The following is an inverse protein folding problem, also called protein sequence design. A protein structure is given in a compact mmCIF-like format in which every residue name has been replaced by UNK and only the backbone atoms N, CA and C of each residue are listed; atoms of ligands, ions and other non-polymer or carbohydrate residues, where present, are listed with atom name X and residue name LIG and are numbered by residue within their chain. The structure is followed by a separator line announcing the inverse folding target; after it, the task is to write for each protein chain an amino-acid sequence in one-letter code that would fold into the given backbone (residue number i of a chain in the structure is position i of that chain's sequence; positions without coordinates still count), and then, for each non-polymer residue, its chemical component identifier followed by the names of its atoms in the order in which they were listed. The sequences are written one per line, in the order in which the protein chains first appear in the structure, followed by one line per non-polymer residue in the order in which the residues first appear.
data_IF_503558691782
#
_entry.id   IF_503558691782
#
_cell.length_a   1.000
_cell.length_b   1.000
_cell.length_c   1.000
_cell.angle_alpha   90.00
_cell.angle_beta   90.00
_cell.angle_gamma   90.00
#
_symmetry.space_group_name_H-M   'P 1'
#
loop_
_entity.id
_entity.type
_entity.pdbx_description
1 polymer ?
#
# COMPACT_ATOMS: atom_id res chain seq x y z
N UNK A 1 1.81 19.54 24.40
CA UNK A 1 1.25 19.13 22.78
C UNK A 1 0.19 18.25 22.89
N UNK A 2 -0.82 19.11 22.07
CA UNK A 2 -2.00 18.61 21.66
C UNK A 2 -2.19 17.45 20.72
N UNK A 3 -2.40 16.55 20.94
CA UNK A 3 -2.80 15.20 20.00
C UNK A 3 -4.34 15.23 19.68
N UNK A 4 -4.60 16.13 18.69
CA UNK A 4 -6.21 16.34 18.41
C UNK A 4 -6.27 14.95 17.62
N UNK A 5 -7.22 13.98 18.35
CA UNK A 5 -7.32 12.42 17.52
C UNK A 5 -8.70 13.18 16.27
N UNK A 6 -7.70 12.81 15.08
CA UNK A 6 -8.89 13.35 14.05
C UNK A 6 -9.79 12.29 13.37
N UNK A 7 -10.65 12.07 12.79
CA UNK A 7 -11.02 10.92 12.38
C UNK A 7 -10.53 9.60 11.03
N UNK A 8 -9.59 10.60 10.71
CA UNK A 8 -8.58 9.66 9.86
C UNK A 8 -7.51 8.83 10.70
N UNK A 9 -6.78 9.47 12.32
CA UNK A 9 -6.70 8.37 13.30
C UNK A 9 -7.64 7.55 13.41
N UNK A 10 -8.91 7.61 13.76
CA UNK A 10 -9.73 6.89 14.36
C UNK A 10 -10.00 5.47 13.01
N UNK A 11 -9.63 6.07 11.77
CA UNK A 11 -9.40 5.30 10.50
C UNK A 11 -8.07 3.82 11.02
N UNK A 12 -7.16 4.50 11.24
CA UNK A 12 -6.08 3.63 11.22
C UNK A 12 -6.03 3.14 12.19
N UNK A 13 -6.27 3.90 13.62
CA UNK A 13 -6.43 2.82 14.67
C UNK A 13 -7.35 1.57 14.64
N UNK A 14 -8.73 1.67 13.56
CA UNK A 14 -9.70 0.54 13.26
C UNK A 14 -8.84 -0.43 12.61
N UNK A 15 -8.35 -0.04 11.74
CA UNK A 15 -7.80 -1.24 11.04
C UNK A 15 -6.82 -1.35 11.27
N UNK A 16 -5.69 -0.94 12.31
CA UNK A 16 -4.90 -1.47 13.17
C UNK A 16 -5.54 -2.74 13.92
N UNK A 17 -6.53 -2.23 14.34
CA UNK A 17 -7.16 -3.29 15.60
C UNK A 17 -7.17 -4.27 15.08
N UNK A 18 -8.06 -4.23 14.23
CA UNK A 18 -8.37 -5.31 12.85
C UNK A 18 -7.65 -6.43 12.45
N UNK A 19 -6.81 -5.86 11.86
CA UNK A 19 -5.31 -6.45 11.54
C UNK A 19 -4.61 -7.36 13.09
N UNK A 20 -4.63 -7.07 14.17
CA UNK A 20 -4.22 -7.45 15.79
C UNK A 20 -5.32 -8.46 15.69
N UNK A 21 -6.21 -8.52 15.79
CA UNK A 21 -7.74 -9.59 16.10
C UNK A 21 -7.60 -10.57 14.90
N UNK A 22 -7.46 -10.59 14.03
CA UNK A 22 -7.70 -11.11 12.70
C UNK A 22 -5.67 -12.30 12.75
N UNK A 23 -4.75 -11.33 13.10
CA UNK A 23 -3.97 -11.93 13.32
C UNK A 23 -3.42 -12.82 14.26
N UNK A 24 -4.17 -12.70 15.87
CA UNK A 24 -4.57 -13.83 16.79
C UNK A 24 -5.36 -14.55 16.25
N UNK A 25 -6.38 -14.48 15.60
CA UNK A 25 -7.40 -15.59 15.46
C UNK A 25 -6.64 -16.63 14.42
N UNK A 26 -5.91 -16.24 13.29
CA UNK A 26 -5.17 -16.88 12.34
C UNK A 26 -3.62 -17.28 12.72
N UNK A 27 -3.57 -17.50 13.79
CA UNK A 27 -1.70 -17.58 13.96
C UNK A 27 -0.73 -17.38 13.08
N UNK A 28 0.60 -17.43 13.70
CA UNK A 28 1.74 -17.58 12.85
C UNK A 28 2.01 -17.41 11.46
N UNK A 29 1.61 -18.89 11.14
CA UNK A 29 1.81 -19.33 9.59
C UNK A 29 0.55 -18.70 8.77
N UNK A 30 -0.79 -18.19 8.89
CA UNK A 30 -1.45 -17.66 8.42
C UNK A 30 -1.03 -16.71 8.24
N UNK A 31 -0.47 -15.87 9.11
CA UNK A 31 -0.04 -14.48 8.82
C UNK A 31 0.80 -14.14 8.61
N UNK A 32 2.10 -14.91 8.52
CA UNK A 32 3.21 -15.49 7.32
C UNK A 32 2.68 -15.28 5.94
N UNK A 33 2.17 -15.89 5.11
CA UNK A 33 1.43 -16.54 4.18
C UNK A 33 0.95 -15.22 3.70
N UNK A 34 -0.43 -14.67 4.25
CA UNK A 34 -0.97 -13.14 4.26
C UNK A 34 -0.14 -12.45 4.41
N UNK A 35 1.28 -12.00 4.92
CA UNK A 35 2.17 -10.95 4.81
C UNK A 35 3.20 -11.14 3.40
N UNK A 36 3.35 -12.52 2.99
CA UNK A 36 4.09 -12.59 1.72
C UNK A 36 3.67 -12.22 0.65
N UNK A 37 2.20 -12.84 0.82
CA UNK A 37 1.06 -12.27 -0.41
C UNK A 37 0.83 -10.91 -0.63
N UNK A 38 1.13 -10.22 0.58
CA UNK A 38 0.98 -8.86 0.47
C UNK A 38 1.90 -8.35 -0.62
N UNK A 39 3.32 -8.48 -0.40
CA UNK A 39 4.28 -8.11 -1.02
C UNK A 39 4.14 -8.60 -2.26
N UNK A 40 3.67 -9.69 -2.61
CA UNK A 40 3.92 -10.44 -3.45
C UNK A 40 2.82 -9.76 -4.65
N UNK A 41 1.85 -9.38 -4.14
CA UNK A 41 0.74 -8.58 -4.90
C UNK A 41 0.96 -7.19 -4.96
N UNK A 42 1.40 -6.74 -3.51
CA UNK A 42 2.15 -5.11 -4.34
C UNK A 42 3.16 -5.28 -5.03
N UNK A 43 4.26 -5.70 -5.38
CA UNK A 43 4.98 -5.84 -6.28
C UNK A 43 4.43 -5.91 -7.84
N UNK A 44 3.50 -7.04 -7.74
CA UNK A 44 3.42 -7.46 -9.46
C UNK A 44 2.48 -5.99 -9.84
N UNK A 45 1.83 -5.54 -8.81
CA UNK A 45 0.34 -3.85 -8.85
C UNK A 45 1.73 -2.84 -9.25
N UNK A 46 2.68 -2.76 -8.64
CA UNK A 46 3.69 -2.10 -8.87
C UNK A 46 3.94 -1.97 -10.22
N UNK A 47 4.49 -3.27 -10.93
CA UNK A 47 4.93 -3.68 -11.92
C UNK A 47 3.95 -3.41 -12.90
N UNK A 48 2.53 -3.35 -12.84
CA UNK A 48 2.33 -3.20 -13.89
C UNK A 48 1.31 -2.04 -13.87
N UNK A 49 1.75 -1.19 -12.61
CA UNK A 49 0.37 0.19 -12.57
C UNK A 49 0.41 1.00 -13.73
N UNK A 50 1.18 1.33 -14.26
CA UNK A 50 1.29 1.87 -15.30
C UNK A 50 0.28 1.87 -16.42
N UNK A 51 0.50 0.53 -16.66
CA UNK A 51 -0.67 0.01 -17.99
C UNK A 51 -2.41 -0.11 -17.42
N UNK A 52 -2.54 -0.14 -15.90
CA UNK A 52 -3.95 -0.22 -15.44
C UNK A 52 -4.05 1.30 -15.50
N UNK A 53 -3.29 2.10 -15.04
CA UNK A 53 -3.54 3.71 -14.79
C UNK A 53 -3.84 4.07 -15.99
N UNK A 54 -3.25 3.89 -17.12
CA UNK A 54 -3.37 3.99 -18.84
C UNK A 54 -4.66 3.66 -18.77
N UNK A 55 -5.18 2.81 -18.60
CA UNK A 55 -6.42 2.18 -18.82
C UNK A 55 -7.49 3.29 -18.70
N UNK A 56 -7.38 3.40 -17.20
CA UNK A 56 -8.49 4.42 -16.28
C UNK A 56 -8.26 5.74 -17.45
N UNK A 57 -7.02 6.35 -17.47
CA UNK A 57 -6.83 7.78 -18.56
C UNK A 57 -7.29 7.89 -19.10
N UNK A 58 -7.19 6.80 -20.41
CA UNK A 58 -7.88 6.85 -21.98
C UNK A 58 -9.59 6.63 -21.26
N UNK A 59 -9.62 6.02 -20.82
CA UNK A 59 -11.07 5.05 -20.90
C UNK A 59 -12.47 5.81 -20.75
N UNK A 60 -11.95 6.57 -19.05
CA UNK A 60 -12.54 7.65 -17.90
C UNK A 60 -12.08 9.32 -18.20
N UNK A 61 -11.05 9.21 -18.76
CA UNK A 61 -10.67 10.95 -19.12
C UNK A 61 -9.98 11.55 -17.95
N UNK A 62 -9.95 10.61 -16.80
CA UNK A 62 -9.68 10.76 -15.03
C UNK A 62 -7.96 11.81 -15.18
N UNK A 63 -8.44 12.65 -14.56
CA UNK A 63 -7.10 13.02 -14.24
C UNK A 63 -5.68 12.27 -13.83
N UNK A 64 -4.53 12.34 -13.57
CA UNK A 64 -3.79 11.62 -12.85
C UNK A 64 -3.44 10.93 -12.05
N UNK A 65 -3.93 11.58 -10.68
CA UNK A 65 -4.08 11.11 -9.55
C UNK A 65 -4.96 9.93 -9.52
N UNK A 66 -5.81 10.71 -10.03
CA UNK A 66 -7.45 9.25 -9.63
C UNK A 66 -7.06 8.38 -10.84
N UNK A 67 -6.73 8.67 -11.99
CA UNK A 67 -6.29 7.63 -12.87
C UNK A 67 -5.33 6.10 -12.08
N UNK A 68 -4.16 6.77 -11.24
CA UNK A 68 -3.37 5.91 -10.52
C UNK A 68 -4.12 5.28 -9.34
N UNK A 69 -4.26 6.18 -8.59
CA UNK A 69 -5.34 5.42 -7.26
C UNK A 69 -6.45 4.49 -8.08
N UNK A 70 -7.18 4.39 -9.08
CA UNK A 70 -8.21 3.77 -9.25
C UNK A 70 -7.47 2.20 -10.35
N UNK A 71 -6.63 2.68 -10.73
CA UNK A 71 -5.30 1.54 -11.28
C UNK A 71 -4.89 0.76 -10.08
N UNK A 72 -4.17 1.63 -9.00
CA UNK A 72 -3.67 0.84 -7.96
C UNK A 72 -5.04 0.04 -7.80
N UNK A 73 -6.00 0.34 -6.90
CA UNK A 73 -6.85 -0.42 -5.67
C UNK A 73 -7.16 -1.47 -7.14
N UNK A 74 -7.52 -1.16 -8.59
CA UNK A 74 -7.97 -2.29 -9.26
C UNK A 74 -7.59 -3.87 -8.81
N UNK A 75 -5.85 -3.61 -9.34
CA UNK A 75 -4.79 -4.46 -10.00
C UNK A 75 -4.63 -4.83 -8.63
N UNK A 76 -4.52 -4.23 -7.41
CA UNK A 76 -4.03 -4.78 -6.04
C UNK A 76 -5.40 -5.52 -5.52
N UNK A 77 -6.63 -5.13 -5.70
CA UNK A 77 -7.70 -5.77 -5.28
C UNK A 77 -7.93 -7.24 -6.05
N UNK A 78 -7.45 -6.82 -7.40
CA UNK A 78 -7.39 -7.97 -8.22
C UNK A 78 -6.72 -9.54 -7.95
N UNK A 79 -5.83 -8.98 -7.38
CA UNK A 79 -4.34 -10.36 -7.50
C UNK A 79 -4.78 -10.50 -5.96
N UNK A 80 -4.84 -9.42 -4.95
CA UNK A 80 -5.51 -9.77 -3.43
C UNK A 80 -6.29 -11.03 -3.62
N UNK A 81 -7.42 -10.78 -4.30
CA UNK A 81 -8.67 -11.68 -4.29
C UNK A 81 -8.36 -12.94 -4.80
N UNK A 82 -7.63 -12.90 -5.79
CA UNK A 82 -6.80 -14.24 -6.94
C UNK A 82 -5.97 -14.95 -5.77
N UNK A 83 -5.25 -14.41 -4.89
CA UNK A 83 -4.23 -14.93 -3.77
C UNK A 83 -5.57 -15.26 -2.99
N UNK A 84 -6.08 -15.06 -2.37
CA UNK A 84 -7.25 -15.53 -1.39
C UNK A 84 -7.62 -16.94 -1.70
N UNK A 85 -8.34 -16.87 -2.92
CA UNK A 85 -8.93 -18.03 -3.37
C UNK A 85 -7.51 -19.55 -3.43
N UNK A 86 -6.58 -18.75 -4.08
CA UNK A 86 -5.01 -19.41 -3.78
C UNK A 86 -4.61 -20.50 -2.53
N UNK A 87 -4.74 -19.47 -1.44
CA UNK A 87 -3.80 -19.77 -0.14
C UNK A 87 -5.35 -20.75 0.33
N UNK A 88 -6.96 -20.40 -0.19
CA UNK A 88 -7.65 -21.13 0.47
C UNK A 88 -7.90 -22.57 -0.03
N UNK A 89 -7.40 -22.65 -1.20
CA UNK A 89 -6.92 -23.99 -1.99
C UNK A 89 -5.74 -24.88 -1.26
N UNK A 90 -4.57 -24.04 -1.01
CA UNK A 90 -3.31 -24.88 -0.56
C UNK A 90 -3.86 -24.91 1.32
N UNK A 91 -4.89 -24.52 2.06
CA UNK A 91 -5.27 -24.91 2.91
C UNK A 91 -5.96 -26.12 3.27
N UNK A 92 -6.82 -26.11 2.20
CA UNK A 92 -7.61 -27.64 1.98
C UNK A 92 -6.20 -28.83 2.07
N UNK A 93 -5.27 -28.71 1.59
CA UNK A 93 -4.54 -29.95 1.21
C UNK A 93 -3.28 -29.78 2.45
N UNK A 94 -3.38 -28.81 3.37
CA UNK A 94 -2.18 -29.30 4.63
C UNK A 94 -3.03 -29.06 5.84
N UNK A 95 -3.13 -30.24 6.65
CA UNK A 95 -2.97 -29.88 8.27
C UNK A 95 -2.36 -29.70 9.07
N UNK A 96 -2.17 -28.37 9.18
CA UNK A 96 -0.87 -27.92 10.20
C UNK A 96 -1.33 -27.91 11.58
N UNK A 97 -1.18 -28.53 12.81
CA UNK A 97 -1.04 -28.40 13.83
C UNK A 97 0.06 -27.88 14.57
N UNK A 98 -0.58 -27.02 14.61
CA UNK A 98 0.84 -25.98 16.01
C UNK A 98 0.18 -25.66 16.93
N UNK A 99 1.34 -25.24 17.96
CA UNK A 99 0.91 -25.11 19.69
C UNK A 99 0.16 -23.73 19.85
N UNK A 100 -0.95 -23.66 20.08
CA UNK A 100 -2.21 -22.57 20.41
C UNK A 100 -1.95 -21.02 20.92
N UNK A 101 -0.85 -21.53 22.00
CA UNK A 101 -0.37 -19.51 23.02
C UNK A 101 0.62 -19.05 21.97
N UNK A 102 1.75 -19.64 21.75
CA UNK A 102 2.57 -19.28 21.23
C UNK A 102 2.24 -18.78 19.41
N UNK A 103 1.55 -19.68 18.81
CA UNK A 103 1.01 -19.79 17.94
C UNK A 103 0.41 -17.99 17.78
N UNK A 104 -0.62 -17.81 18.38
CA UNK A 104 -1.71 -16.69 18.58
C UNK A 104 -0.34 -14.93 19.22
N UNK A 105 0.18 -15.31 19.49
CA UNK A 105 1.09 -14.08 20.11
C UNK A 105 1.78 -13.50 18.79
N UNK A 106 2.77 -14.29 18.55
CA UNK A 106 3.14 -14.24 17.42
C UNK A 106 2.84 -13.59 16.10
N UNK A 107 1.41 -14.19 15.43
CA UNK A 107 0.71 -14.27 15.01
C UNK A 107 -0.23 -12.96 15.35
N UNK A 108 -0.54 -11.89 16.37
CA UNK A 108 -0.59 -10.94 16.71
C UNK A 108 0.16 -9.93 16.42
N UNK A 109 1.31 -9.96 16.31
CA UNK A 109 2.49 -9.11 16.10
C UNK A 109 2.55 -9.19 14.72
N UNK A 110 2.43 -10.43 14.23
CA UNK A 110 2.56 -10.52 12.77
C UNK A 110 1.61 -9.53 12.10
N UNK A 111 0.28 -9.77 12.33
CA UNK A 111 -0.77 -8.77 12.24
C UNK A 111 -0.43 -7.57 12.76
N UNK A 112 -0.22 -6.49 13.70
CA UNK A 112 0.16 -5.75 14.06
C UNK A 112 0.98 -5.16 13.03
N UNK A 113 2.00 -5.84 12.30
CA UNK A 113 2.87 -5.36 11.37
C UNK A 113 2.37 -4.83 10.04
N UNK A 114 1.33 -6.06 9.71
CA UNK A 114 0.65 -5.74 8.60
C UNK A 114 0.11 -5.20 8.54
N UNK A 115 -1.05 -4.82 9.34
CA UNK A 115 -2.10 -3.63 9.79
C UNK A 115 -1.09 -2.27 9.31
N UNK A 116 0.34 -1.79 10.12
CA UNK A 116 0.67 -0.73 9.96
C UNK A 116 0.77 -0.54 8.33
N UNK A 117 1.61 -1.55 7.89
CA UNK A 117 1.57 -1.43 6.16
C UNK A 117 0.25 -0.90 5.96
N UNK A 118 -1.23 -1.75 6.22
CA UNK A 118 -2.26 -1.54 5.51
C UNK A 118 -2.75 -0.17 5.64
N UNK A 119 -2.48 0.14 6.71
CA UNK A 119 -3.09 1.49 7.30
C UNK A 119 -2.18 2.81 6.52
N UNK A 120 -1.03 2.20 6.39
CA UNK A 120 0.21 3.06 5.17
C UNK A 120 -0.20 3.17 4.07
N UNK A 121 -0.79 1.92 3.64
CA UNK A 121 -1.29 2.21 1.98
C UNK A 121 -2.53 2.53 2.03
N UNK A 122 -2.96 2.84 2.59
CA UNK A 122 -4.57 3.52 3.36
C UNK A 122 -4.58 5.00 3.24
N UNK A 123 -3.21 5.45 3.88
CA UNK A 123 -2.76 6.43 3.84
C UNK A 123 -2.64 7.27 2.31
N UNK A 124 -1.73 6.24 1.86
CA UNK A 124 -1.02 6.93 0.39
C UNK A 124 -2.08 7.08 -0.40
N UNK A 125 -3.18 6.21 -0.55
CA UNK A 125 -4.17 6.57 -1.57
C UNK A 125 -4.88 7.48 -0.90
N UNK A 126 -4.86 7.97 0.00
CA UNK A 126 -6.33 9.13 0.37
C UNK A 126 -5.13 10.17 0.53
N UNK A 127 -4.03 10.39 -0.03
CA UNK A 127 -3.21 11.29 -0.56
C UNK A 127 -3.27 11.58 -2.13
N UNK A 128 -4.02 10.52 -2.74
CA UNK A 128 -3.99 10.53 -3.93
C UNK A 128 -5.81 11.15 -4.31
N UNK A 129 -6.55 11.80 -3.17
CA UNK A 129 -7.84 12.20 -3.51
C UNK A 129 -8.09 13.51 -3.85
N UNK A 130 -8.95 13.85 -4.88
CA UNK A 130 -8.64 15.16 -5.32
C UNK A 130 -9.81 16.05 -5.09
N UNK A 131 -9.84 16.30 -3.04
CA UNK A 131 -10.45 16.35 -2.30
C UNK A 131 -9.39 17.62 -1.37
N UNK A 132 -9.28 18.45 -1.65
CA UNK A 132 -8.32 19.57 -0.83
C UNK A 132 -8.71 19.89 0.60
N UNK A 133 -9.79 19.82 0.78
CA UNK A 133 -10.52 20.70 1.92
C UNK A 133 -10.47 19.57 2.98
N UNK A 134 -10.46 18.24 2.71
CA UNK A 134 -10.24 16.63 3.24
C UNK A 134 -8.96 16.45 3.84
N UNK A 135 -8.26 16.59 2.69
CA UNK A 135 -6.56 15.94 2.60
C UNK A 135 -5.76 17.12 3.50
N UNK A 136 -5.40 18.29 2.89
CA UNK A 136 -4.50 19.18 3.61
C UNK A 136 -4.75 19.51 5.16
N UNK A 137 -6.03 19.58 5.80
CA UNK A 137 -5.92 20.07 6.99
C UNK A 137 -5.81 18.89 7.79
N UNK A 138 -6.73 17.97 7.59
CA UNK A 138 -6.41 16.23 8.05
C UNK A 138 -4.68 15.67 7.77
N UNK A 139 -4.27 16.02 6.75
CA UNK A 139 -2.53 15.47 6.97
C UNK A 139 -2.14 16.24 7.68
N UNK A 140 -1.76 17.96 7.97
CA UNK A 140 -1.47 18.71 9.17
C UNK A 140 -1.76 18.31 9.93
N UNK A 141 -2.75 17.96 10.53
CA UNK A 141 -3.03 17.82 12.15
C UNK A 141 -3.11 16.65 12.43
N UNK A 142 -2.98 15.78 11.41
CA UNK A 142 -2.99 13.93 11.81
C UNK A 142 -1.09 13.70 12.39
N UNK A 143 -0.97 13.25 13.27
CA UNK A 143 0.70 12.91 14.00
C UNK A 143 1.08 11.31 13.23
N UNK A 144 -0.28 10.77 13.27
CA UNK A 144 0.07 9.36 12.69
C UNK A 144 0.14 9.17 11.42
N UNK A 145 -0.61 10.54 10.67
CA UNK A 145 -0.54 10.04 8.78
C UNK A 145 0.72 10.54 8.63
N UNK A 146 1.73 11.59 9.55
CA UNK A 146 2.84 11.57 9.01
C UNK A 146 3.91 10.63 9.37
N UNK A 147 3.78 9.67 10.34
CA UNK A 147 4.46 9.02 10.25
C UNK A 147 4.52 7.72 9.31
N UNK A 148 3.08 7.37 9.30
CA UNK A 148 2.66 6.32 8.49
C UNK A 148 2.59 6.15 7.51
N UNK A 149 2.46 7.12 6.64
CA UNK A 149 2.78 7.50 5.02
C UNK A 149 4.19 6.89 4.21
N UNK A 150 5.20 7.31 5.54
CA UNK A 150 6.40 6.40 4.66
C UNK A 150 6.98 5.40 5.28
N UNK A 151 6.11 4.71 6.14
CA UNK A 151 6.55 3.01 6.25
C UNK A 151 6.10 2.20 5.00
N UNK A 152 4.93 1.90 4.46
CA UNK A 152 4.85 1.12 3.42
C UNK A 152 6.31 1.35 2.29
N UNK A 153 6.99 2.65 1.67
CA UNK A 153 7.66 2.55 0.13
C UNK A 153 8.76 2.34 1.11
N UNK A 154 9.36 2.74 2.37
CA UNK A 154 10.85 2.44 2.98
C UNK A 154 10.97 1.11 3.43
N UNK A 155 9.35 0.39 3.44
CA UNK A 155 9.50 -0.95 4.10
C UNK A 155 10.03 -1.67 2.69
N UNK A 156 8.75 -1.77 1.78
CA UNK A 156 8.72 -2.33 0.26
C UNK A 156 10.15 -2.21 -0.14
N UNK A 157 10.86 -0.91 -0.37
CA UNK A 157 12.30 -0.59 -0.87
C UNK A 157 13.12 -1.21 -0.53
N UNK A 158 13.39 -1.55 1.28
CA UNK A 158 13.87 -2.88 2.08
C UNK A 158 13.92 -4.10 1.42
N UNK A 159 12.74 -4.78 1.58
CA UNK A 159 12.45 -5.93 1.51
C UNK A 159 12.51 -6.46 -0.70
N UNK A 160 12.54 -5.39 -1.28
CA UNK A 160 12.65 -5.97 -2.53
C UNK A 160 14.65 -5.79 -2.89
N UNK A 161 15.10 -4.87 -1.84
CA UNK A 161 16.21 -5.76 -1.91
C UNK A 161 17.10 -6.82 -1.89
N UNK A 162 15.85 -8.05 -1.29
CA UNK A 162 15.93 -9.44 -1.72
C UNK A 162 15.58 -10.00 -2.91
N UNK A 163 15.21 -9.44 -3.71
CA UNK A 163 14.72 -9.87 -4.75
C UNK A 163 15.10 -9.31 -6.05
N UNK A 164 15.67 -9.45 -7.15
CA UNK A 164 16.56 -8.60 -8.21
C UNK A 164 15.33 -8.03 -8.91
N UNK A 165 15.62 -6.69 -10.18
CA UNK A 165 13.87 -6.80 -10.83
C UNK A 165 13.15 -6.05 -10.48
N UNK A 166 12.41 -5.84 -9.42
CA UNK A 166 11.20 -4.78 -9.60
C UNK A 166 11.53 -3.58 -9.16
N UNK A 167 10.70 -2.73 -9.54
CA UNK A 167 11.27 -1.36 -9.29
C UNK A 167 11.09 -0.62 -7.93
N UNK A 168 11.41 0.78 -7.51
CA UNK A 168 11.62 0.84 -6.22
C UNK A 168 10.05 1.37 -6.19
N UNK A 169 9.48 2.06 -4.74
CA UNK A 169 8.08 2.42 -4.80
C UNK A 169 7.74 3.64 -5.25
N UNK A 170 8.69 4.57 -5.24
CA UNK A 170 8.76 6.14 -6.09
C UNK A 170 9.04 6.15 -7.24
N UNK A 171 10.09 5.35 -7.66
CA UNK A 171 9.71 4.86 -9.10
C UNK A 171 8.88 4.39 -9.65
N UNK A 172 7.99 3.56 -9.61
CA UNK A 172 7.28 2.36 -10.35
C UNK A 172 6.05 3.62 -10.28
N UNK A 173 5.87 4.08 -9.34
CA UNK A 173 4.62 5.75 -9.29
C UNK A 173 4.98 6.76 -10.03
N UNK A 174 6.18 6.88 -10.16
CA UNK A 174 6.95 8.03 -10.75
C UNK A 174 6.36 7.77 -12.46
N UNK A 175 7.06 6.18 -13.21
CA UNK A 175 6.69 5.62 -14.52
C UNK A 175 5.38 5.90 -14.57
N UNK A 176 4.01 5.31 -13.48
CA UNK A 176 2.83 5.32 -13.91
C UNK A 176 2.45 6.82 -14.10
N UNK A 177 2.61 7.92 -13.36
CA UNK A 177 1.95 9.12 -13.34
C UNK A 177 2.66 9.36 -15.09
N UNK A 178 4.08 9.80 -15.18
CA UNK A 178 4.91 10.48 -16.23
C UNK A 178 4.03 9.34 -17.84
N UNK A 179 3.43 8.47 -17.97
CA UNK A 179 3.20 7.22 -18.94
C UNK A 179 1.74 7.98 -19.07
N UNK A 180 1.09 8.53 -18.21
CA UNK A 180 -0.10 8.82 -18.62
C UNK A 180 -0.22 10.17 -19.13
N UNK A 181 0.37 11.27 -18.61
CA UNK A 181 0.47 12.51 -18.79
C UNK A 181 1.51 13.74 -18.03
N UNK A 182 1.24 15.10 -18.24
CA UNK A 182 1.31 16.07 -17.16
C UNK A 182 1.21 15.87 -15.70
N UNK A 183 1.87 16.05 -14.80
CA UNK A 183 1.35 15.91 -13.87
C UNK A 183 0.17 16.70 -13.01
N UNK A 184 -0.88 16.03 -12.57
CA UNK A 184 -1.55 17.16 -11.53
C UNK A 184 -0.74 17.95 -9.94
N UNK A 185 -1.16 19.09 -9.87
CA UNK A 185 -0.33 19.40 -8.63
C UNK A 185 -1.04 17.95 -7.50
N UNK A 186 -1.21 17.51 -7.14
CA UNK A 186 -1.66 16.20 -6.31
C UNK A 186 -0.54 15.32 -6.44
N UNK A 187 -0.50 15.08 -7.72
CA UNK A 187 0.56 13.97 -8.51
C UNK A 187 1.92 14.58 -8.30
N UNK A 188 1.97 15.64 -8.50
CA UNK A 188 3.15 16.18 -8.19
C UNK A 188 3.57 16.34 -6.83
N UNK A 189 3.06 16.78 -5.64
CA UNK A 189 3.15 16.80 -4.42
C UNK A 189 3.14 15.44 -3.42
N UNK A 190 2.30 14.32 -4.01
CA UNK A 190 2.37 13.50 -4.06
C UNK A 190 4.20 12.49 -3.69
N UNK A 191 4.04 12.18 -4.97
CA UNK A 191 5.67 12.25 -5.33
C UNK A 191 7.09 12.79 -4.72
N UNK A 192 6.80 14.11 -4.25
CA UNK A 192 7.96 14.80 -3.69
C UNK A 192 7.72 14.42 -2.19
N UNK A 193 6.72 13.98 -1.36
CA UNK A 193 6.49 13.89 -0.23
C UNK A 193 6.58 12.10 0.37
N UNK A 194 6.96 11.43 -0.76
CA UNK A 194 7.18 10.27 -1.06
C UNK A 194 9.14 10.11 -0.66
N UNK A 195 9.44 8.72 -0.28
CA UNK A 195 10.82 8.68 0.33
C UNK A 195 11.65 7.80 -1.08
N UNK A 196 12.99 8.64 -1.08
CA UNK A 196 13.96 7.76 -2.00
C UNK A 196 13.88 9.36 -3.04
N UNK A 197 15.30 9.19 -3.80
CA UNK A 197 15.59 10.18 -4.70
C UNK A 197 14.36 9.90 -6.23
N UNK A 198 13.94 11.29 -6.78
CA UNK A 198 13.49 10.71 -7.90
C UNK A 198 14.70 9.99 -8.82
N UNK A 199 13.71 9.12 -9.54
CA UNK A 199 14.63 8.42 -10.86
C UNK A 199 14.95 9.54 -12.16
N UNK A 200 16.28 9.76 -12.02
CA UNK A 200 17.85 10.33 -12.21
C UNK A 200 16.85 11.31 -13.44
N UNK A 201 17.09 12.70 -12.56
CA UNK A 201 17.22 13.58 -14.03
C UNK A 201 18.10 13.25 -15.63
N UNK A 202 16.24 12.77 -16.60
CA UNK A 202 16.45 12.96 -17.62
C UNK A 202 15.02 11.86 -17.94
N UNK A 203 13.84 12.24 -17.69
CA UNK A 203 13.06 12.44 -18.74
C UNK A 203 13.07 14.07 -19.60
N UNK A 204 14.17 14.86 -20.03
CA UNK A 204 14.20 15.66 -20.89
C UNK A 204 15.24 15.44 -21.97
N UNK A 205 14.92 14.34 -22.62
CA UNK A 205 15.40 14.32 -24.25
C UNK A 205 14.97 13.08 -24.78
N UNK A 206 13.98 13.30 -25.43
CA UNK A 206 13.85 12.44 -26.94
C UNK A 206 12.48 13.58 -27.33
#
# INVERSE_FOLDING_TARGET
MQIIINFADFIIIGVLAYFIWRGYKGGFYDNLLELIGFYLCLTITLIVLSYAAKFFSFVLELPPSVSVLLGFIFVFAALTLAYLYFVKWIHKMIEMKVHERFNRITGSLLGAYRGVLMASLLVLGFLLLPIPHLVQPTQARSFFMRKIKIVLPMNYDYVRRLVPGPPGFREALTVAFYRIGPLDEISARFLDDLPGRPPYQKLSSD
#
